data_IF_034535864516
#
_entry.id   IF_034535864516
#
_cell.length_a   1.000
_cell.length_b   1.000
_cell.length_c   1.000
_cell.angle_alpha   90.00
_cell.angle_beta   90.00
_cell.angle_gamma   90.00
#
_symmetry.space_group_name_H-M   'P 1'
#
loop_
_entity.id
_entity.type
_entity.pdbx_description
1 polymer ?
#
# COMPACT_ATOMS: atom_id res chain seq x y z
N UNK A 1 -21.52 0.76 -9.25
CA UNK A 1 -21.06 1.17 -7.35
C UNK A 1 -20.40 0.11 -6.84
N UNK A 2 -19.92 -0.82 -7.45
CA UNK A 2 -19.25 -2.10 -6.95
C UNK A 2 -17.75 -1.36 -7.07
N UNK A 3 -18.28 -1.05 -8.33
CA UNK A 3 -15.92 -0.90 -8.71
C UNK A 3 -15.47 0.49 -8.10
N UNK A 4 -16.39 1.12 -7.33
CA UNK A 4 -15.82 2.58 -6.89
C UNK A 4 -15.39 1.97 -5.45
N UNK A 5 -16.59 1.61 -4.72
CA UNK A 5 -16.17 0.58 -3.56
C UNK A 5 -14.79 -0.50 -3.47
N UNK A 6 -14.52 -0.75 -4.67
CA UNK A 6 -13.59 -2.07 -4.72
C UNK A 6 -11.87 -0.78 -4.83
N UNK A 7 -12.07 0.38 -5.47
CA UNK A 7 -11.06 1.60 -5.88
C UNK A 7 -11.04 2.22 -4.29
N UNK A 8 -11.69 2.45 -3.68
CA UNK A 8 -11.76 3.28 -2.51
C UNK A 8 -10.69 2.92 -1.20
N UNK A 9 -10.09 1.63 -1.03
CA UNK A 9 -8.77 0.69 -0.73
C UNK A 9 -8.14 1.53 -0.77
N UNK A 10 -7.38 1.74 -1.94
CA UNK A 10 -6.54 2.37 -2.66
C UNK A 10 -6.71 3.76 -1.96
N UNK A 11 -5.21 4.74 -1.34
CA UNK A 11 -5.00 5.74 -1.59
C UNK A 11 -4.67 6.92 -2.56
N UNK A 12 -3.82 6.03 -3.61
CA UNK A 12 -3.50 6.38 -5.16
C UNK A 12 -4.26 5.25 -6.08
N UNK A 13 -5.05 5.46 -6.94
CA UNK A 13 -5.25 3.97 -8.19
C UNK A 13 -4.52 4.45 -9.31
N UNK A 14 -3.50 3.23 -9.36
CA UNK A 14 -3.10 2.91 -10.21
C UNK A 14 -3.81 1.92 -11.24
N UNK A 15 -3.52 2.26 -12.12
CA UNK A 15 -3.99 0.97 -13.43
C UNK A 15 -3.81 -0.04 -13.46
N UNK A 16 -2.44 -0.32 -12.42
CA UNK A 16 -1.82 -1.62 -12.50
C UNK A 16 -2.27 -2.66 -11.35
N UNK A 17 -3.22 -2.15 -10.21
CA UNK A 17 -3.78 -2.60 -9.07
C UNK A 17 -5.53 -2.94 -10.09
N UNK A 18 -5.73 -2.81 -10.78
CA UNK A 18 -7.06 -3.05 -11.49
C UNK A 18 -7.53 -4.50 -11.30
N UNK A 19 -6.35 -5.58 -12.34
CA UNK A 19 -6.61 -7.03 -12.13
C UNK A 19 -6.39 -7.59 -10.51
N UNK A 20 -5.89 -6.85 -10.09
CA UNK A 20 -6.10 -7.52 -8.58
C UNK A 20 -7.67 -7.35 -7.95
N UNK A 21 -7.86 -6.04 -7.99
CA UNK A 21 -9.09 -5.41 -7.27
C UNK A 21 -10.41 -6.07 -7.92
N UNK A 22 -10.02 -5.49 -9.62
CA UNK A 22 -11.48 -5.96 -10.33
C UNK A 22 -11.29 -7.50 -11.03
N UNK A 23 -11.17 -8.66 -10.30
CA UNK A 23 -11.15 -9.92 -10.73
C UNK A 23 -11.52 -10.09 -11.86
N UNK A 24 -12.94 -9.96 -12.07
CA UNK A 24 -13.76 -10.28 -13.43
C UNK A 24 -13.73 -9.71 -14.15
N UNK A 25 -12.56 -8.41 -14.06
CA UNK A 25 -12.50 -7.66 -15.76
C UNK A 25 -11.34 -8.04 -16.17
N UNK A 26 -10.51 -8.71 -15.31
CA UNK A 26 -9.05 -9.65 -15.39
C UNK A 26 -9.03 -10.26 -17.19
N UNK A 27 -7.75 -8.89 -17.92
CA UNK A 27 -7.62 -9.42 -19.51
C UNK A 27 -8.24 -8.62 -20.32
N UNK A 28 -9.28 -7.97 -20.16
CA UNK A 28 -9.79 -7.15 -20.69
C UNK A 28 -10.13 -5.40 -19.99
N UNK A 29 -8.47 -5.20 -20.36
CA UNK A 29 -7.82 -3.75 -20.62
C UNK A 29 -9.08 -2.73 -20.82
N UNK A 30 -9.74 -2.56 -22.23
CA UNK A 30 -11.02 -1.84 -22.70
C UNK A 30 -12.04 -1.73 -21.43
N UNK A 31 -11.97 -2.59 -20.72
CA UNK A 31 -13.46 -2.81 -19.87
C UNK A 31 -13.03 -1.60 -18.10
N UNK A 32 -11.39 -1.85 -17.73
CA UNK A 32 -10.50 -1.12 -17.53
C UNK A 32 -10.64 0.79 -17.36
N UNK A 33 -10.53 0.93 -18.97
CA UNK A 33 -10.26 2.13 -19.25
C UNK A 33 -11.69 2.45 -19.08
N UNK A 34 -12.94 1.68 -19.71
CA UNK A 34 -13.93 2.35 -19.52
C UNK A 34 -14.47 2.86 -18.30
N UNK A 35 -14.60 1.95 -17.69
CA UNK A 35 -14.78 2.19 -16.11
C UNK A 35 -13.64 3.60 -15.91
N UNK A 36 -12.46 3.43 -15.69
CA UNK A 36 -11.70 4.88 -15.26
C UNK A 36 -12.31 5.98 -16.26
N UNK A 37 -12.76 6.16 -17.32
CA UNK A 37 -13.34 7.26 -18.03
C UNK A 37 -14.64 7.79 -17.98
N UNK A 38 -15.60 6.75 -17.62
CA UNK A 38 -16.75 6.62 -16.66
C UNK A 38 -16.67 7.14 -15.08
N UNK A 39 -15.53 7.04 -14.51
CA UNK A 39 -15.28 7.66 -12.89
C UNK A 39 -14.69 9.44 -13.34
N UNK A 40 -13.81 9.05 -14.31
CA UNK A 40 -12.82 10.95 -14.73
C UNK A 40 -14.33 11.36 -14.85
N UNK A 41 -15.60 11.17 -15.80
CA UNK A 41 -16.72 12.37 -16.21
C UNK A 41 -16.92 12.80 -14.87
N UNK A 42 -17.11 12.03 -13.99
CA UNK A 42 -17.68 12.45 -12.75
C UNK A 42 -16.72 13.45 -11.57
N UNK A 43 -17.02 13.87 -10.53
CA UNK A 43 -16.34 14.49 -9.88
C UNK A 43 -15.84 13.38 -8.54
N UNK A 44 -16.13 12.20 -8.59
CA UNK A 44 -15.23 10.88 -7.88
C UNK A 44 -14.10 10.54 -8.23
N UNK A 45 -13.52 10.84 -9.40
CA UNK A 45 -12.26 10.18 -9.79
C UNK A 45 -11.24 11.71 -11.06
N UNK A 46 -10.29 11.50 -10.68
CA UNK A 46 -9.40 12.72 -11.35
C UNK A 46 -8.25 11.82 -11.49
N UNK A 47 -7.26 12.35 -12.88
CA UNK A 47 -6.65 12.16 -13.17
C UNK A 47 -5.03 12.43 -12.31
N UNK A 48 -4.02 12.41 -11.81
CA UNK A 48 -2.96 13.35 -11.05
C UNK A 48 -1.63 12.89 -12.20
N UNK A 49 -1.19 13.68 -13.12
CA UNK A 49 -0.36 13.83 -14.25
C UNK A 49 0.89 13.68 -13.58
N UNK A 50 1.45 14.60 -11.87
CA UNK A 50 2.41 13.93 -11.08
C UNK A 50 2.54 13.04 -11.17
N UNK A 51 1.64 12.51 -10.53
CA UNK A 51 2.18 10.94 -9.57
C UNK A 51 2.03 9.83 -11.00
N UNK A 52 1.21 9.88 -11.44
CA UNK A 52 0.50 8.88 -12.62
C UNK A 52 -0.42 8.28 -12.11
N UNK A 53 -1.17 8.89 -11.20
CA UNK A 53 -2.07 7.97 -11.03
C UNK A 53 -3.41 8.49 -10.80
N UNK A 54 -4.44 7.91 -10.43
CA UNK A 54 -5.84 8.33 -10.43
C UNK A 54 -6.09 8.59 -8.87
N UNK A 55 -6.92 10.03 -8.76
CA UNK A 55 -6.97 10.33 -7.43
C UNK A 55 -8.80 10.24 -7.02
N UNK A 56 -9.22 9.88 -6.02
CA UNK A 56 -10.28 9.96 -5.38
C UNK A 56 -10.34 10.75 -4.53
N UNK A 57 -11.63 12.01 -4.73
CA UNK A 57 -11.79 12.78 -2.73
C UNK A 57 -11.38 12.30 -1.74
N UNK A 58 -10.49 12.55 -0.87
CA UNK A 58 -10.34 11.76 0.57
C UNK A 58 -11.83 11.86 1.22
N UNK A 59 -12.31 12.51 1.25
CA UNK A 59 -13.71 12.65 2.22
C UNK A 59 -14.49 11.27 1.67
N UNK A 60 -14.54 11.18 0.42
CA UNK A 60 -15.56 9.94 -0.25
C UNK A 60 -14.67 9.14 0.20
N UNK A 61 -13.04 8.95 -0.18
CA UNK A 61 -12.71 7.54 0.12
C UNK A 61 -12.93 6.86 1.36
N UNK A 62 -12.79 8.12 2.35
CA UNK A 62 -12.78 7.21 4.00
C UNK A 62 -14.19 7.15 4.24
N UNK A 63 -14.86 7.94 3.65
CA UNK A 63 -16.40 7.45 3.54
C UNK A 63 -16.91 6.18 3.34
N UNK A 64 -16.60 5.61 2.10
CA UNK A 64 -16.82 4.52 1.34
C UNK A 64 -15.76 3.57 2.23
N UNK A 65 -14.59 3.42 2.71
CA UNK A 65 -13.76 2.68 3.68
C UNK A 65 -14.88 2.39 4.68
N UNK A 66 -15.06 3.34 5.65
CA UNK A 66 -15.72 2.96 6.60
C UNK A 66 -17.07 2.49 6.47
N UNK A 67 -17.82 2.98 5.05
CA UNK A 67 -19.22 2.00 5.38
C UNK A 67 -18.75 0.49 5.12
N UNK A 68 -18.03 0.41 3.86
CA UNK A 68 -17.36 -1.29 3.80
C UNK A 68 -17.12 -1.88 5.44
N UNK A 69 -16.08 -1.08 6.38
CA UNK A 69 -15.70 -1.82 6.94
C UNK A 69 -16.60 -1.98 8.29
N UNK A 70 -17.83 -1.58 8.14
CA UNK A 70 -18.87 -1.26 9.12
C UNK A 70 -19.74 -2.26 8.76
N UNK A 71 -20.44 -2.76 7.42
CA UNK A 71 -21.36 -3.47 6.52
C UNK A 71 -21.06 -4.44 6.75
N UNK A 72 -19.84 -4.31 5.11
CA UNK A 72 -19.46 -5.66 4.61
C UNK A 72 -17.75 -5.79 5.29
N UNK A 73 -17.87 -6.04 5.98
CA UNK A 73 -16.42 -6.51 6.65
C UNK A 73 -15.29 -7.16 5.61
N UNK A 74 -15.78 -8.62 5.43
CA UNK A 74 -14.96 -9.57 4.67
C UNK A 74 -14.63 -8.86 3.58
N UNK A 75 -15.86 -8.34 2.84
CA UNK A 75 -15.11 -7.58 1.56
C UNK A 75 -14.11 -6.47 1.66
N UNK A 76 -13.94 -5.69 2.84
CA UNK A 76 -13.18 -4.65 3.26
C UNK A 76 -11.94 -5.12 3.32
N UNK A 77 -11.58 -5.96 3.92
CA UNK A 77 -10.47 -6.89 4.23
C UNK A 77 -10.15 -7.60 3.33
N UNK A 78 -10.96 -8.40 2.57
CA UNK A 78 -10.51 -9.30 1.59
C UNK A 78 -10.00 -8.10 -0.10
N UNK A 79 -10.61 -6.74 -0.28
CA UNK A 79 -9.92 -5.84 -0.97
C UNK A 79 -8.61 -5.22 -0.55
N UNK A 80 -8.26 -4.98 0.94
CA UNK A 80 -7.20 -4.78 1.02
C UNK A 80 -5.85 -5.79 1.28
N UNK A 81 -6.41 -7.16 1.41
CA UNK A 81 -5.11 -8.23 0.81
C UNK A 81 -4.84 -8.30 -0.42
N UNK A 82 -6.06 -7.62 -1.41
CA UNK A 82 -5.39 -7.84 -3.14
C UNK A 82 -4.88 -6.90 -2.97
N UNK A 83 -5.32 -5.50 -2.23
CA UNK A 83 -4.54 -4.34 -2.64
C UNK A 83 -2.65 -4.49 -2.51
N UNK A 84 -2.47 -5.31 -1.23
CA UNK A 84 -1.61 -5.55 -0.63
C UNK A 84 -0.34 -6.80 -1.59
N UNK A 85 -1.23 -7.62 -2.00
CA UNK A 85 -0.89 -8.58 -3.12
C UNK A 85 -0.58 -7.27 -4.54
N UNK A 86 -0.90 -7.00 -5.08
CA UNK A 86 -0.81 -5.70 -6.21
C UNK A 86 0.60 -5.32 -5.81
N UNK A 87 0.73 -4.98 -4.67
CA UNK A 87 2.39 -3.46 -4.06
C UNK A 87 3.20 -4.82 -3.22
N UNK A 88 3.19 -5.95 -3.23
CA UNK A 88 4.08 -7.19 -3.01
C UNK A 88 4.50 -6.99 -4.13
N UNK A 89 3.68 -7.29 -5.48
CA UNK A 89 4.24 -7.71 -7.07
C UNK A 89 5.00 -6.61 -6.77
N UNK A 90 4.39 -5.02 -7.01
CA UNK A 90 5.64 -4.26 -7.54
C UNK A 90 6.98 -4.18 -6.53
N UNK A 91 7.13 -4.40 -5.42
CA UNK A 91 8.29 -4.08 -4.93
C UNK A 91 9.30 -5.14 -5.00
N UNK A 92 8.23 -6.38 -5.51
CA UNK A 92 9.10 -7.45 -5.89
C UNK A 92 10.12 -7.39 -7.19
N UNK A 93 9.07 -6.81 -8.69
CA UNK A 93 9.97 -6.37 -9.57
C UNK A 93 10.57 -5.31 -9.86
N UNK A 94 10.08 -4.08 -8.58
CA UNK A 94 11.24 -3.48 -8.65
C UNK A 94 11.40 -2.73 -7.42
N UNK A 95 12.63 -3.39 -6.83
CA UNK A 95 12.80 -3.39 -5.22
C UNK A 95 13.67 -2.32 -5.28
N UNK A 96 14.50 -1.75 -6.14
CA UNK A 96 15.06 -0.36 -5.94
C UNK A 96 13.97 0.63 -5.39
N UNK A 97 14.29 1.18 -4.66
CA UNK A 97 13.61 2.78 -3.72
C UNK A 97 12.32 2.82 -3.55
N UNK A 98 11.44 1.47 -3.46
CA UNK A 98 10.33 1.41 -3.35
C UNK A 98 9.56 1.39 -1.99
N UNK A 99 10.28 2.28 -1.33
CA UNK A 99 9.99 2.96 -0.14
C UNK A 99 8.18 3.20 -0.06
N UNK A 100 8.06 3.75 -0.47
CA UNK A 100 6.55 3.99 -1.29
C UNK A 100 5.39 2.76 -0.93
N UNK A 101 6.07 2.10 -2.11
CA UNK A 101 5.41 0.90 -1.96
C UNK A 101 5.17 -0.21 -0.69
N UNK A 102 6.62 -0.45 -0.45
CA UNK A 102 6.46 -0.62 1.03
C UNK A 102 5.36 -0.28 1.84
N UNK A 103 5.81 0.70 2.64
CA UNK A 103 4.65 1.44 2.90
C UNK A 103 2.94 1.44 2.82
N UNK A 104 2.75 1.28 1.34
CA UNK A 104 1.63 0.59 0.98
C UNK A 104 1.08 -0.35 1.42
N UNK A 105 2.00 -1.38 0.82
CA UNK A 105 2.22 -2.33 1.23
C UNK A 105 1.27 -2.74 2.84
N UNK A 106 2.57 -2.78 3.69
CA UNK A 106 2.08 -2.54 5.32
C UNK A 106 0.84 -2.10 5.41
N UNK A 107 0.40 -0.43 5.04
CA UNK A 107 -1.41 0.09 4.93
C UNK A 107 -2.30 -1.38 5.04
N UNK A 108 -2.29 -1.87 3.33
CA UNK A 108 -2.90 -2.54 3.55
C UNK A 108 -2.43 -3.93 3.88
N UNK A 109 -2.09 -4.68 4.59
CA UNK A 109 -1.67 -5.73 5.15
C UNK A 109 -2.60 -5.38 6.67
N UNK A 110 -1.78 -4.40 7.10
CA UNK A 110 -3.04 -4.08 8.55
C UNK A 110 -4.29 -4.24 8.07
N UNK A 111 -4.76 -3.61 6.97
CA UNK A 111 -6.50 -3.93 7.26
C UNK A 111 -6.84 -4.74 6.82
N UNK A 112 -6.00 -5.69 6.23
CA UNK A 112 -6.83 -6.96 5.23
C UNK A 112 -6.40 -8.29 6.61
N UNK A 113 -5.51 -8.14 6.95
CA UNK A 113 -5.00 -9.48 7.83
C UNK A 113 -5.80 -8.80 9.26
N UNK A 114 -5.52 -7.66 10.15
CA UNK A 114 -5.54 -7.79 11.45
C UNK A 114 -4.69 -8.66 12.61
N UNK A 115 -4.58 -7.48 13.39
CA UNK A 115 -4.23 -8.19 14.61
C UNK A 115 -3.04 -8.66 14.47
N UNK A 116 -2.72 -10.02 15.13
CA UNK A 116 -1.37 -10.89 15.04
C UNK A 116 -1.16 -11.34 13.75
N UNK A 117 -2.10 -11.84 13.09
CA UNK A 117 -1.76 -12.08 11.15
C UNK A 117 -1.10 -11.08 10.75
N UNK A 118 -1.58 -10.01 10.78
CA UNK A 118 -1.00 -8.51 10.05
C UNK A 118 0.71 -8.49 10.58
N UNK A 119 0.50 -8.97 12.15
CA UNK A 119 2.21 -8.43 12.35
C UNK A 119 2.94 -9.62 12.04
N UNK A 120 2.34 -10.61 11.68
CA UNK A 120 3.67 -11.74 11.01
C UNK A 120 3.46 -11.42 9.49
N UNK A 121 2.38 -11.12 8.80
CA UNK A 121 2.53 -10.46 7.29
C UNK A 121 3.50 -8.95 7.25
N UNK A 122 3.77 -8.24 7.59
CA UNK A 122 4.42 -7.17 7.80
C UNK A 122 5.72 -7.98 7.88
N UNK A 123 6.08 -8.85 9.36
CA UNK A 123 7.24 -9.08 9.49
C UNK A 123 8.02 -10.00 8.87
N UNK A 124 7.05 -10.92 7.60
CA UNK A 124 7.70 -11.91 6.79
C UNK A 124 7.96 -10.65 5.76
N UNK A 125 7.01 -9.83 5.42
CA UNK A 125 7.45 -8.82 4.21
C UNK A 125 8.57 -8.17 4.34
N UNK A 126 8.89 -7.70 5.31
CA UNK A 126 10.17 -6.34 5.29
C UNK A 126 11.04 -7.47 5.51
N UNK A 127 11.44 -8.70 6.61
CA UNK A 127 12.49 -9.36 5.88
C UNK A 127 12.82 -10.23 4.63
N UNK A 128 11.52 -10.43 3.47
CA UNK A 128 11.74 -10.10 2.70
C UNK A 128 12.58 -8.97 1.17
N UNK A 129 12.28 -7.75 1.79
CA UNK A 129 12.31 -6.50 1.21
C UNK A 129 13.42 -5.55 1.29
N UNK A 130 13.60 -6.25 2.99
CA UNK A 130 14.80 -4.81 3.20
C UNK A 130 15.94 -5.81 2.77
N UNK A 131 16.95 -5.65 1.81
CA UNK A 131 17.54 -5.96 1.37
C UNK A 131 18.64 -4.20 1.42
N UNK A 132 20.22 -4.79 1.69
CA UNK A 132 21.06 -3.37 1.28
C UNK A 132 20.48 -3.04 -0.27
N UNK A 133 20.59 -3.97 -1.53
CA UNK A 133 20.93 -3.62 -2.67
C UNK A 133 18.99 -2.77 -3.26
N UNK A 134 18.50 -2.97 -2.23
CA UNK A 134 16.98 -2.26 -2.59
C UNK A 134 16.96 -1.27 -2.29
N UNK A 135 17.49 -0.49 -1.16
CA UNK A 135 17.37 0.62 -0.52
C UNK A 135 18.88 1.75 -0.37
N UNK A 136 18.52 2.65 -1.21
CA UNK A 136 19.28 3.79 -0.81
C UNK A 136 19.17 4.44 0.70
N UNK A 137 20.49 4.90 1.38
CA UNK A 137 20.18 5.32 2.98
C UNK A 137 19.59 6.13 2.86
N UNK A 138 18.88 7.49 2.25
CA UNK A 138 18.07 8.49 2.15
C UNK A 138 16.83 7.57 1.90
N UNK A 139 16.57 7.06 1.01
CA UNK A 139 15.30 5.96 1.01
C UNK A 139 14.87 5.18 2.22
N UNK A 140 15.86 4.45 2.87
CA UNK A 140 15.63 4.29 4.37
C UNK A 140 15.19 4.70 5.30
N UNK A 141 15.68 6.09 5.58
CA UNK A 141 15.23 7.22 6.25
C UNK A 141 13.82 7.81 5.60
N UNK A 142 13.22 8.07 4.75
CA UNK A 142 11.94 8.74 4.18
C UNK A 142 10.86 7.29 4.42
N UNK A 143 11.56 6.05 4.53
CA UNK A 143 10.33 5.14 4.72
C UNK A 143 10.33 5.23 6.16
N UNK A 144 11.42 5.30 7.20
CA UNK A 144 11.38 5.93 8.78
C UNK A 144 10.02 6.97 8.50
N UNK A 145 10.53 8.13 8.31
CA UNK A 145 9.24 9.36 8.17
C UNK A 145 8.41 8.99 7.75
N UNK A 146 7.82 8.52 6.90
CA UNK A 146 6.80 8.14 6.69
C UNK A 146 5.70 7.01 7.71
N UNK A 147 6.15 5.78 8.02
CA UNK A 147 6.22 5.03 9.08
C UNK A 147 5.36 5.76 9.86
N UNK A 148 6.42 6.97 10.42
CA UNK A 148 6.32 7.45 11.61
C UNK A 148 4.82 8.73 11.16
N UNK A 149 4.64 8.94 10.24
CA UNK A 149 3.46 10.18 9.92
C UNK A 149 2.34 9.48 9.49
N UNK A 150 2.45 8.65 8.71
CA UNK A 150 1.43 8.18 8.44
C UNK A 150 -0.01 7.42 9.53
N UNK A 151 -0.55 8.62 9.59
CA UNK A 151 -1.95 8.34 10.82
C UNK A 151 -2.80 7.56 9.95
N UNK A 152 -3.10 6.58 9.01
CA UNK A 152 -4.15 5.80 8.43
C UNK A 152 -3.38 4.72 9.00
N UNK A 153 -1.84 4.09 8.74
CA UNK A 153 -1.59 2.72 9.28
C UNK A 153 -0.82 3.01 10.69
N UNK A 154 -1.07 3.89 11.67
CA UNK A 154 -0.59 3.81 13.14
C UNK A 154 -1.76 3.71 13.36
N UNK A 155 -3.01 3.85 12.59
CA UNK A 155 -4.72 3.30 13.05
C UNK A 155 -4.69 1.97 12.84
N UNK A 156 -4.23 1.72 11.85
CA UNK A 156 -4.65 0.47 11.12
C UNK A 156 -3.84 -0.81 12.16
N UNK A 157 -2.75 -0.48 12.55
CA UNK A 157 -1.65 -1.26 13.07
C UNK A 157 -1.84 -1.13 15.43
N UNK A 158 -1.92 -2.16 15.61
CA UNK A 158 -1.96 -2.36 17.22
C UNK A 158 -0.45 -1.52 17.06
N UNK A 159 -0.16 -0.43 18.49
CA UNK A 159 1.05 -0.48 18.60
C UNK A 159 2.23 -0.68 18.93
N UNK A 160 2.05 -2.04 19.52
CA UNK A 160 3.33 -3.26 19.72
C UNK A 160 3.64 -3.62 17.95
N UNK A 161 2.90 -3.59 17.51
CA UNK A 161 3.18 -4.09 15.74
C UNK A 161 3.69 -3.05 14.81
N UNK A 162 2.75 -1.69 15.26
CA UNK A 162 4.10 -1.09 14.70
C UNK A 162 5.31 -0.30 15.47
N UNK A 163 5.87 -0.54 16.28
CA UNK A 163 6.85 -0.56 17.01
C UNK A 163 7.88 -1.85 16.72
N UNK A 164 7.19 -2.74 16.90
CA UNK A 164 8.30 -3.57 15.81
C UNK A 164 8.67 -3.67 14.01
N UNK A 165 7.65 -3.08 13.63
CA UNK A 165 7.54 -2.62 12.33
C UNK A 165 8.90 -1.64 12.36
N UNK A 166 8.68 -0.78 12.72
CA UNK A 166 9.85 0.62 13.51
C UNK A 166 10.79 0.40 13.65
N UNK A 167 11.00 -0.51 14.37
CA UNK A 167 12.43 -1.19 15.41
C UNK A 167 13.22 -2.19 13.56
N UNK A 168 12.57 -2.45 13.55
CA UNK A 168 12.75 -3.35 11.95
C UNK A 168 13.58 -2.87 10.95
N UNK A 169 13.05 -1.83 10.71
CA UNK A 169 13.52 -0.57 9.59
C UNK A 169 14.44 0.09 10.38
N UNK A 170 14.27 0.34 11.31
CA UNK A 170 15.47 1.17 12.45
C UNK A 170 17.01 0.35 12.32
N UNK A 171 16.44 -1.08 12.44
CA UNK A 171 17.83 -2.06 12.37
C UNK A 171 18.23 -2.37 11.12
N UNK A 172 17.75 -2.41 10.10
CA UNK A 172 18.23 -2.22 8.78
C UNK A 172 18.76 -1.02 8.28
N UNK A 173 18.32 0.16 8.59
CA UNK A 173 18.97 1.27 8.74
C UNK A 173 20.00 1.58 9.13
N UNK A 174 20.79 1.40 10.39
CA UNK A 174 21.80 1.30 11.03
C UNK A 174 22.78 -0.05 10.31
N UNK A 175 22.43 -1.50 9.99
CA UNK A 175 22.71 -2.18 9.06
C UNK A 175 23.64 -1.70 7.66
N UNK A 176 22.72 -1.14 6.81
CA UNK A 176 23.00 -0.10 5.69
C UNK A 176 24.26 0.70 6.15
N UNK A 177 23.78 1.68 6.67
CA UNK A 177 25.18 3.00 7.19
C UNK A 177 26.28 2.17 7.71
N UNK A 178 26.58 1.29 8.60
CA UNK A 178 27.81 0.20 8.83
C UNK A 178 28.15 -0.21 7.73
N UNK A 179 27.49 -1.20 7.03
CA UNK A 179 28.39 -1.77 5.59
C UNK A 179 28.84 -0.56 5.00
N UNK A 180 27.82 0.54 4.18
CA UNK A 180 28.78 1.45 3.69
C UNK A 180 29.99 1.92 4.02
N UNK A 181 29.79 2.36 5.80
CA UNK A 181 31.10 3.12 6.47
C UNK A 181 32.41 2.08 5.93
N UNK A 182 32.19 0.84 5.84
CA UNK A 182 33.43 -0.52 5.68
C UNK A 182 33.88 -0.68 4.64
N UNK A 183 33.36 0.27 3.50
CA UNK A 183 33.35 0.29 2.16
C UNK A 183 34.08 1.50 1.55
N UNK A 184 34.25 2.64 2.20
CA UNK A 184 34.97 3.63 1.79
C UNK A 184 35.98 3.92 2.70
#
# INVERSE_FOLDING_TARGET
>A
ADDLRALCVLRAIHEGALPFLLPEMKGNDEAYRTLLDELEATPLLWWDSRQGTYQMPESLRRLLCLRMWLKETELFERRHRQAAEYYLEIVKKNPYDSGLYVLEALYHMAYGYGGDQAAEKAQAFLTEVLKPDNFTVGGVELLLEQIQKDEELRLALPGPVLDQVTETVQAFDRDVRRMRLSLS
#
